data_IF_138350196899
#
_entry.id   IF_138350196899
#
_cell.length_a   1.000
_cell.length_b   1.000
_cell.length_c   1.000
_cell.angle_alpha   90.00
_cell.angle_beta   90.00
_cell.angle_gamma   90.00
#
_symmetry.space_group_name_H-M   'P 1'
#
loop_
_entity.id
_entity.type
_entity.pdbx_description
1 polymer ?
#
# COMPACT_ATOMS: atom_id res chain seq x y z
N UNK A 1 -0.49 -80.56 33.37
CA UNK A 1 -0.51 -79.34 32.58
C UNK A 1 -2.33 -79.01 32.05
N UNK A 2 -3.03 -78.08 32.45
CA UNK A 2 -4.35 -77.85 31.96
C UNK A 2 -3.83 -77.27 30.54
N UNK A 3 -5.03 -77.28 29.57
CA UNK A 3 -4.76 -76.96 28.34
C UNK A 3 -4.73 -75.22 28.16
N UNK A 4 -4.51 -74.30 28.65
CA UNK A 4 -4.08 -73.16 28.16
C UNK A 4 -5.22 -72.53 26.98
N UNK A 5 -4.97 -73.32 25.73
CA UNK A 5 -5.61 -73.42 24.85
C UNK A 5 -6.90 -74.24 24.31
N UNK A 6 -7.88 -73.81 25.60
CA UNK A 6 -9.60 -73.77 25.46
C UNK A 6 -9.86 -72.83 24.25
N UNK A 7 -10.87 -73.13 23.04
CA UNK A 7 -11.07 -72.43 22.39
C UNK A 7 -12.05 -71.33 23.10
N UNK A 8 -12.27 -71.24 24.16
CA UNK A 8 -13.13 -70.27 24.99
C UNK A 8 -12.09 -69.36 24.91
N UNK A 9 -10.67 -69.22 25.73
CA UNK A 9 -9.49 -68.51 25.50
C UNK A 9 -9.02 -68.00 24.70
N UNK A 10 -8.69 -68.49 22.97
CA UNK A 10 -8.71 -67.85 22.04
C UNK A 10 -9.81 -67.00 21.20
N UNK A 11 -11.02 -67.43 21.40
CA UNK A 11 -11.51 -66.12 21.12
C UNK A 11 -11.85 -65.07 21.85
N UNK A 12 -11.87 -65.48 23.63
CA UNK A 12 -11.50 -64.57 24.41
C UNK A 12 -10.13 -63.12 24.25
N UNK A 13 -9.27 -64.03 23.89
CA UNK A 13 -7.93 -63.11 23.52
C UNK A 13 -8.24 -62.50 22.40
N UNK A 14 -8.45 -62.79 21.26
CA UNK A 14 -8.99 -62.43 20.63
C UNK A 14 -10.16 -61.02 19.96
N UNK A 15 -11.06 -61.01 20.94
CA UNK A 15 -12.00 -60.46 21.32
C UNK A 15 -11.35 -58.83 22.11
N UNK A 16 -10.19 -59.65 22.71
CA UNK A 16 -9.66 -58.35 23.42
C UNK A 16 -8.62 -57.44 22.51
N UNK A 17 -7.53 -57.84 21.77
CA UNK A 17 -6.98 -58.27 20.83
C UNK A 17 -7.96 -57.16 20.09
N UNK A 18 -8.60 -57.05 19.49
CA UNK A 18 -9.58 -56.37 18.36
C UNK A 18 -10.07 -54.99 19.23
N UNK A 19 -10.60 -54.89 20.86
CA UNK A 19 -11.20 -53.98 21.20
C UNK A 19 -9.77 -52.85 21.81
N UNK A 20 -8.27 -53.75 21.83
CA UNK A 20 -6.92 -52.95 22.02
C UNK A 20 -7.15 -52.19 20.67
N UNK A 21 -7.19 -53.06 19.38
CA UNK A 21 -6.69 -52.22 17.93
C UNK A 21 -7.62 -51.46 18.37
N UNK A 22 -9.31 -51.25 18.42
CA UNK A 22 -10.75 -50.10 17.73
C UNK A 22 -10.31 -49.02 18.87
N UNK A 23 -9.59 -49.10 20.31
CA UNK A 23 -9.50 -48.14 21.31
C UNK A 23 -8.48 -47.33 20.45
N UNK A 24 -7.25 -48.16 20.43
CA UNK A 24 -5.96 -47.04 19.81
C UNK A 24 -6.78 -46.58 18.43
N UNK A 25 -7.41 -46.82 17.25
CA UNK A 25 -7.69 -46.19 16.37
C UNK A 25 -8.69 -44.81 16.66
N UNK A 26 -9.67 -45.47 17.46
CA UNK A 26 -10.61 -43.76 17.86
C UNK A 26 -9.87 -42.64 19.04
N UNK A 27 -8.17 -43.43 19.64
CA UNK A 27 -7.94 -42.57 20.45
C UNK A 27 -6.65 -41.50 19.59
N UNK A 28 -6.55 -42.20 18.27
CA UNK A 28 -5.91 -41.26 17.48
C UNK A 28 -6.11 -39.64 17.13
N UNK A 29 -5.69 -38.69 17.53
CA UNK A 29 -6.07 -37.29 18.08
C UNK A 29 -6.15 -36.94 16.34
N UNK A 30 -7.31 -36.00 16.00
CA UNK A 30 -7.81 -35.84 14.68
C UNK A 30 -6.36 -35.05 13.82
N UNK A 31 -6.16 -35.52 12.53
CA UNK A 31 -5.04 -34.98 12.14
C UNK A 31 -4.69 -33.25 12.06
N UNK A 32 -4.09 -32.78 12.71
CA UNK A 32 -3.97 -31.06 12.57
C UNK A 32 -4.18 -30.53 10.97
N UNK A 33 -4.95 -29.72 10.74
CA UNK A 33 -5.47 -29.07 10.02
C UNK A 33 -4.34 -28.38 9.21
N UNK A 34 -3.71 -28.87 7.61
CA UNK A 34 -2.75 -27.81 7.13
C UNK A 34 -2.98 -26.42 7.48
N UNK A 35 -1.69 -25.73 7.77
CA UNK A 35 -2.02 -24.86 8.44
C UNK A 35 -2.27 -23.88 6.59
N UNK A 36 -2.72 -22.81 6.77
CA UNK A 36 -2.84 -22.23 5.01
C UNK A 36 -1.38 -21.80 5.13
N UNK A 37 -0.58 -22.07 3.44
CA UNK A 37 0.55 -21.48 3.18
C UNK A 37 0.26 -20.17 2.78
N UNK A 38 1.24 -19.47 3.29
CA UNK A 38 1.62 -18.12 3.24
C UNK A 38 2.01 -17.69 2.37
N UNK A 39 0.93 -17.24 1.07
CA UNK A 39 0.73 -17.00 -0.16
C UNK A 39 2.12 -15.33 0.04
N UNK A 40 3.05 -15.30 0.07
CA UNK A 40 3.96 -14.03 -0.31
C UNK A 40 3.13 -12.95 -1.76
N UNK A 41 1.94 -12.50 -1.20
CA UNK A 41 0.39 -11.29 -1.69
C UNK A 41 1.89 -10.80 -2.94
N UNK A 42 1.09 -11.34 -3.95
CA UNK A 42 1.75 -11.33 -5.20
C UNK A 42 1.98 -10.09 -5.79
N UNK A 43 2.95 -9.69 -5.86
CA UNK A 43 3.19 -8.11 -6.58
C UNK A 43 3.16 -7.99 -7.68
N UNK A 44 2.40 -7.15 -8.54
CA UNK A 44 2.13 -6.45 -9.76
C UNK A 44 2.91 -5.61 -10.28
N UNK A 45 3.59 -5.27 -10.84
CA UNK A 45 4.31 -4.21 -11.48
C UNK A 45 3.08 -3.68 -12.53
N UNK A 46 3.44 -2.41 -12.16
CA UNK A 46 2.32 -1.68 -12.54
C UNK A 46 3.06 0.18 -13.29
N UNK A 47 2.27 0.17 -14.77
CA UNK A 47 3.00 2.07 -14.78
C UNK A 47 2.39 3.13 -14.39
N UNK A 48 3.10 3.97 -13.91
CA UNK A 48 2.61 4.92 -13.15
C UNK A 48 3.16 6.25 -13.67
N UNK A 49 2.12 7.09 -13.75
CA UNK A 49 2.84 8.93 -14.64
C UNK A 49 2.81 9.80 -13.09
N UNK A 50 4.72 10.09 -12.98
CA UNK A 50 4.58 11.20 -11.87
C UNK A 50 5.15 11.98 -12.08
N UNK A 51 4.61 13.47 -11.55
CA UNK A 51 5.08 14.82 -11.98
C UNK A 51 6.20 15.11 -10.88
N UNK A 52 7.27 15.59 -11.87
CA UNK A 52 8.45 16.44 -11.17
C UNK A 52 8.02 17.96 -11.89
N UNK A 53 9.01 18.88 -11.11
CA UNK A 53 9.11 19.95 -11.87
C UNK A 53 10.47 20.28 -13.03
N UNK A 54 11.01 21.06 -13.76
CA UNK A 54 12.22 21.32 -14.18
C UNK A 54 12.90 22.22 -13.48
N UNK A 55 14.03 22.53 -13.81
CA UNK A 55 15.39 23.14 -12.30
C UNK A 55 14.47 24.25 -12.07
N UNK A 56 14.14 25.53 -13.23
CA UNK A 56 13.74 26.59 -13.08
C UNK A 56 11.93 26.93 -12.74
N UNK A 57 11.74 25.72 -11.85
CA UNK A 57 10.41 25.52 -11.17
C UNK A 57 8.93 26.15 -12.09
N UNK A 58 9.18 25.80 -13.40
CA UNK A 58 8.35 26.46 -14.12
C UNK A 58 7.00 25.63 -15.00
N UNK A 59 7.78 24.79 -15.49
CA UNK A 59 6.63 23.62 -15.96
C UNK A 59 7.43 22.39 -15.58
N UNK A 60 5.91 21.63 -15.45
CA UNK A 60 5.56 20.02 -15.20
C UNK A 60 6.15 19.23 -16.14
N UNK A 61 6.55 18.16 -15.54
CA UNK A 61 7.36 17.35 -16.27
C UNK A 61 7.03 15.69 -15.67
N UNK A 62 6.19 15.00 -17.05
CA UNK A 62 5.61 13.37 -15.89
C UNK A 62 7.13 12.75 -16.64
N UNK A 63 7.30 11.94 -15.82
CA UNK A 63 8.31 10.41 -16.24
C UNK A 63 7.00 9.27 -15.26
N UNK A 64 7.21 8.23 -16.68
CA UNK A 64 6.70 7.15 -16.41
C UNK A 64 7.09 6.37 -15.56
N UNK A 65 7.14 5.84 -14.34
CA UNK A 65 7.32 4.62 -13.26
C UNK A 65 7.23 3.47 -13.06
N UNK A 66 7.76 2.29 -12.92
CA UNK A 66 7.21 1.40 -12.41
C UNK A 66 7.10 0.58 -10.64
N UNK A 67 6.11 0.75 -10.56
CA UNK A 67 5.62 0.41 -9.18
C UNK A 67 5.10 -1.05 -8.46
N UNK A 68 5.73 -1.46 -7.83
CA UNK A 68 5.38 -2.75 -7.58
C UNK A 68 4.19 -2.87 -6.19
N UNK A 69 2.63 -3.13 -6.45
CA UNK A 69 1.97 -2.85 -5.26
C UNK A 69 1.52 -4.57 -5.34
N UNK A 70 1.32 -4.71 -4.36
CA UNK A 70 0.88 -5.67 -3.57
C UNK A 70 -0.98 -6.26 -3.87
N UNK A 71 -1.86 -5.18 -3.90
CA UNK A 71 -3.18 -5.00 -4.32
C UNK A 71 -3.15 -3.91 -5.63
N UNK A 72 -3.81 -4.21 -6.57
CA UNK A 72 -3.80 -3.41 -8.09
C UNK A 72 -5.16 -2.66 -7.40
N UNK A 73 -6.00 -2.29 -5.92
CA UNK A 73 -6.92 -1.57 -5.71
C UNK A 73 -5.93 0.21 -5.93
N UNK A 74 -6.99 1.21 -6.08
CA UNK A 74 -6.27 2.33 -6.80
C UNK A 74 -5.73 3.08 -5.28
N UNK A 75 -5.95 3.03 -4.21
CA UNK A 75 -4.96 3.59 -3.09
C UNK A 75 -4.17 3.16 -3.00
N UNK A 76 -3.49 1.93 -3.33
CA UNK A 76 -2.69 1.31 -2.73
C UNK A 76 -1.77 1.75 -4.17
N UNK A 77 -2.30 1.89 -5.52
CA UNK A 77 -1.52 2.67 -6.18
C UNK A 77 -1.15 3.57 -6.62
N UNK A 78 -2.16 4.50 -5.74
CA UNK A 78 -1.62 5.85 -5.86
C UNK A 78 -0.40 6.35 -4.56
N UNK A 79 -0.73 5.60 -3.20
CA UNK A 79 0.24 5.33 -2.61
C UNK A 79 1.46 5.16 -2.93
N UNK A 80 2.02 4.21 -3.67
CA UNK A 80 2.87 3.68 -4.72
C UNK A 80 3.75 4.42 -5.38
N UNK A 81 2.75 5.46 -6.20
CA UNK A 81 2.97 6.89 -7.00
C UNK A 81 4.00 8.11 -6.10
N UNK A 82 2.93 8.12 -5.04
CA UNK A 82 3.84 8.99 -3.65
C UNK A 82 4.90 9.15 -3.15
N UNK A 83 4.61 7.68 -3.37
CA UNK A 83 6.54 6.96 -2.63
C UNK A 83 7.31 7.10 -3.68
N UNK A 84 7.21 7.00 -4.83
CA UNK A 84 8.19 7.08 -5.82
C UNK A 84 8.28 8.91 -6.47
N UNK A 85 7.73 9.50 -6.18
CA UNK A 85 7.35 11.10 -6.53
C UNK A 85 8.33 11.52 -5.53
N UNK A 86 8.45 11.15 -4.05
CA UNK A 86 8.85 11.50 -2.95
C UNK A 86 10.72 10.91 -2.79
N UNK A 87 10.59 9.83 -3.69
CA UNK A 87 12.23 9.59 -3.98
C UNK A 87 12.74 10.30 -5.10
N UNK A 88 12.08 11.19 -5.77
CA UNK A 88 12.78 11.98 -6.78
C UNK A 88 12.35 11.66 -8.09
N UNK A 89 13.12 12.28 -9.22
CA UNK A 89 13.17 11.97 -10.60
C UNK A 89 14.74 10.83 -10.77
N UNK A 90 14.55 10.36 -11.84
CA UNK A 90 15.63 9.34 -12.03
C UNK A 90 15.84 10.36 -12.74
N UNK A 91 15.99 11.04 -13.74
CA UNK A 91 16.32 11.81 -14.93
C UNK A 91 17.09 13.48 -14.50
N UNK A 92 18.37 13.76 -14.78
CA UNK A 92 18.60 14.65 -14.10
C UNK A 92 18.49 16.11 -14.64
N UNK A 93 17.66 16.22 -15.86
CA UNK A 93 16.74 17.52 -16.44
C UNK A 93 15.71 17.61 -15.27
N UNK A 94 15.19 16.93 -14.65
CA UNK A 94 14.08 17.25 -13.82
C UNK A 94 14.17 17.48 -12.01
N UNK A 95 13.61 18.33 -11.40
CA UNK A 95 14.16 18.87 -9.85
C UNK A 95 13.45 18.09 -8.91
N UNK A 96 13.21 17.52 -8.17
CA UNK A 96 13.06 16.74 -7.21
C UNK A 96 12.18 17.90 -6.21
N UNK A 97 11.10 17.69 -6.44
CA UNK A 97 10.05 18.39 -5.25
C UNK A 97 10.00 18.44 -3.70
N UNK A 98 10.87 17.95 -3.16
CA UNK A 98 11.21 17.55 -2.02
C UNK A 98 12.36 17.12 -1.88
N UNK A 99 12.85 17.85 -0.40
CA UNK A 99 14.65 17.58 -0.09
C UNK A 99 14.72 15.66 -0.21
N UNK A 100 16.09 15.35 -0.43
CA UNK A 100 16.05 13.72 -0.27
C UNK A 100 16.35 13.19 1.16
N UNK A 101 15.04 12.05 1.57
CA UNK A 101 14.87 11.18 2.53
C UNK A 101 13.61 11.59 3.17
N UNK A 102 12.69 13.10 2.36
CA UNK A 102 11.37 13.29 3.04
C UNK A 102 10.54 12.15 2.56
N UNK A 103 9.55 12.37 4.10
CA UNK A 103 9.17 11.32 3.52
C UNK A 103 7.86 11.46 2.97
N UNK A 104 6.81 10.31 2.00
CA UNK A 104 6.41 10.25 1.29
C UNK A 104 4.54 10.62 1.78
N UNK A 105 3.93 11.93 1.04
CA UNK A 105 2.78 12.02 2.14
C UNK A 105 1.76 10.85 1.81
N UNK A 106 0.63 10.42 2.75
CA UNK A 106 -0.03 9.43 2.77
C UNK A 106 -1.45 9.66 1.74
N UNK A 107 -1.73 8.87 1.21
CA UNK A 107 -3.21 9.05 0.92
C UNK A 107 -4.02 7.86 0.73
N UNK A 108 -5.25 9.03 1.08
CA UNK A 108 -6.68 8.25 1.43
C UNK A 108 -7.61 8.32 0.23
N UNK A 109 -8.54 7.82 -0.08
CA UNK A 109 -9.57 7.81 -1.06
C UNK A 109 -10.42 7.25 -0.41
N UNK A 110 -11.55 8.48 -0.99
CA UNK A 110 -12.70 8.56 -0.75
C UNK A 110 -13.96 8.65 -2.19
N UNK A 111 -14.57 7.50 -2.69
CA UNK A 111 -15.21 7.95 -4.06
C UNK A 111 -13.94 7.79 -4.94
N UNK A 112 -14.16 9.31 -5.67
CA UNK A 112 -13.52 9.89 -6.71
C UNK A 112 -12.64 10.52 -6.07
N UNK A 113 -12.48 10.96 -4.85
CA UNK A 113 -11.43 12.14 -4.19
C UNK A 113 -10.59 11.64 -3.46
N UNK A 114 -9.47 12.82 -3.79
CA UNK A 114 -7.89 11.93 -3.08
C UNK A 114 -7.74 12.67 -1.87
N UNK A 115 -7.24 12.29 -0.80
CA UNK A 115 -7.12 13.03 0.69
C UNK A 115 -5.68 13.00 0.68
N UNK A 116 -4.65 13.90 0.93
CA UNK A 116 -3.48 13.52 0.72
C UNK A 116 -3.10 14.12 2.37
N UNK A 117 -2.36 13.48 3.15
CA UNK A 117 -1.92 13.83 4.14
C UNK A 117 -0.46 13.81 4.00
N UNK A 118 0.27 15.47 4.07
CA UNK A 118 1.31 15.80 4.48
C UNK A 118 2.04 15.78 5.61
N UNK A 119 3.13 14.98 5.60
CA UNK A 119 3.78 14.75 7.03
C UNK A 119 4.03 16.48 7.84
N UNK A 120 4.50 16.49 8.87
CA UNK A 120 4.56 17.50 9.27
C UNK A 120 5.94 18.28 9.09
N UNK A 121 7.24 17.77 8.46
CA UNK A 121 7.88 18.08 7.17
C UNK A 121 7.67 19.49 6.28
N UNK A 122 6.62 19.11 5.72
CA UNK A 122 6.64 19.61 4.28
C UNK A 122 5.73 21.08 4.49
N UNK A 123 5.66 21.72 6.08
CA UNK A 123 5.06 22.97 6.08
C UNK A 123 6.47 23.62 6.69
N UNK A 124 7.94 22.61 7.39
CA UNK A 124 9.08 23.45 7.13
C UNK A 124 10.11 23.57 5.83
N UNK A 125 9.12 23.20 4.60
CA UNK A 125 10.24 23.38 3.52
C UNK A 125 10.25 24.63 3.15
N UNK A 126 9.99 25.50 3.33
CA UNK A 126 9.83 27.55 3.44
C UNK A 126 10.07 27.49 1.83
N UNK A 127 9.24 27.04 1.03
CA UNK A 127 8.99 27.89 -0.06
C UNK A 127 8.52 28.60 -1.12
N UNK A 128 8.55 29.65 -1.34
CA UNK A 128 8.17 30.42 -1.99
C UNK A 128 6.54 30.00 -2.90
N UNK A 129 5.94 30.96 -2.97
CA UNK A 129 4.73 30.43 -4.03
C UNK A 129 4.75 29.79 -5.38
N UNK A 130 5.16 29.96 -6.06
CA UNK A 130 6.17 29.35 -6.85
C UNK A 130 6.13 27.39 -6.75
N UNK A 131 7.08 27.90 -5.44
CA UNK A 131 7.38 26.33 -4.97
C UNK A 131 6.57 25.42 -4.11
N UNK A 132 5.65 26.02 -3.78
CA UNK A 132 4.17 25.65 -2.75
C UNK A 132 3.52 24.94 -4.19
N UNK A 133 3.23 25.96 -5.26
CA UNK A 133 2.38 25.84 -5.95
C UNK A 133 2.56 24.60 -6.65
N UNK A 134 4.36 24.48 -7.10
CA UNK A 134 4.61 23.02 -7.74
C UNK A 134 4.68 21.94 -7.12
N UNK A 135 5.06 22.25 -5.05
CA UNK A 135 4.97 20.90 -4.90
C UNK A 135 3.21 20.33 -4.38
N UNK A 136 2.15 21.48 -4.59
CA UNK A 136 0.87 20.89 -4.66
C UNK A 136 0.52 20.18 -5.97
N UNK A 137 0.61 20.86 -7.11
CA UNK A 137 0.16 20.64 -8.75
C UNK A 137 1.22 19.18 -8.79
N UNK A 138 2.45 18.79 -8.46
CA UNK A 138 3.07 17.75 -9.01
C UNK A 138 2.50 16.90 -8.17
N UNK A 139 1.81 16.88 -7.34
CA UNK A 139 1.17 15.65 -6.30
C UNK A 139 -0.30 15.34 -7.31
N UNK A 140 -1.08 16.31 -7.58
CA UNK A 140 -2.50 16.79 -7.68
C UNK A 140 -2.34 16.10 -9.25
N UNK A 141 -1.05 16.34 -10.14
CA UNK A 141 -1.15 15.68 -11.26
C UNK A 141 -0.46 14.39 -11.15
N UNK A 142 0.26 14.13 -10.73
CA UNK A 142 0.48 12.53 -10.00
C UNK A 142 -0.74 11.88 -9.89
N UNK A 143 -1.56 12.09 -8.72
CA UNK A 143 -2.78 11.50 -8.45
C UNK A 143 -3.86 11.13 -9.34
N UNK A 144 -4.53 12.71 -10.19
CA UNK A 144 -5.12 12.83 -11.33
C UNK A 144 -4.86 12.08 -12.26
N UNK A 145 -3.74 11.74 -12.38
CA UNK A 145 -3.24 11.29 -13.97
C UNK A 145 -4.01 10.37 -14.47
N UNK A 146 -4.49 8.99 -13.81
CA UNK A 146 -4.61 7.84 -13.87
C UNK A 146 -6.48 8.01 -13.60
N UNK A 147 -7.20 8.37 -12.50
CA UNK A 147 -8.85 8.68 -12.02
C UNK A 147 -8.54 9.73 -11.09
N UNK A 148 -9.87 9.64 -10.42
CA UNK A 148 -10.18 10.55 -9.54
C UNK A 148 -10.07 12.27 -9.91
N UNK A 149 -10.94 13.08 -9.39
CA UNK A 149 -11.38 14.40 -9.77
C UNK A 149 -11.17 15.41 -8.95
N UNK A 150 -10.84 14.91 -7.85
CA UNK A 150 -9.59 16.24 -7.20
C UNK A 150 -8.33 15.74 -5.59
N UNK A 151 -7.59 16.50 -5.52
CA UNK A 151 -7.41 16.16 -4.08
C UNK A 151 -7.23 17.07 -3.09
N UNK A 152 -7.43 17.17 -2.07
CA UNK A 152 -7.66 17.60 -1.13
C UNK A 152 -6.36 17.65 0.19
N UNK A 153 -5.84 18.54 0.95
CA UNK A 153 -4.57 18.45 1.26
C UNK A 153 -4.99 18.49 3.17
N UNK A 154 -4.51 18.04 3.72
CA UNK A 154 -4.16 17.76 5.02
C UNK A 154 -2.73 18.28 5.87
N UNK A 155 -2.75 18.40 7.07
CA UNK A 155 -1.31 18.36 7.67
C UNK A 155 -1.33 17.88 8.70
N UNK A 156 -0.54 16.89 8.68
CA UNK A 156 -0.24 15.95 9.63
C UNK A 156 -1.45 15.50 10.36
N UNK A 157 -2.47 14.75 9.12
CA UNK A 157 -3.69 14.70 9.53
C UNK A 157 -4.80 15.37 10.04
N UNK A 158 -4.77 16.42 9.94
CA UNK A 158 -5.53 17.98 10.31
C UNK A 158 -5.75 19.30 9.05
N UNK A 159 -6.90 18.93 9.11
CA UNK A 159 -7.12 20.45 7.67
C UNK A 159 -6.45 21.27 8.27
N UNK A 160 -6.12 22.17 7.17
CA UNK A 160 -5.25 23.20 7.53
C UNK A 160 -5.68 24.15 6.49
N UNK A 161 -5.66 25.54 6.65
CA UNK A 161 -6.48 26.44 5.65
C UNK A 161 -4.95 26.61 4.77
N UNK A 162 -3.95 26.85 5.25
CA UNK A 162 -2.88 27.22 4.17
C UNK A 162 -2.11 26.24 4.01
N UNK A 163 -0.95 26.07 3.07
CA UNK A 163 0.13 26.00 3.39
C UNK A 163 1.64 26.96 2.87
N UNK A 164 1.82 27.76 3.86
CA UNK A 164 2.58 28.58 3.21
C UNK A 164 1.42 30.12 2.53
N UNK A 165 1.87 30.28 1.36
CA UNK A 165 0.86 31.25 1.29
C UNK A 165 0.05 30.65 0.15
N UNK A 166 -0.19 29.26 0.02
CA UNK A 166 -1.27 28.27 -0.73
C UNK A 166 -2.83 28.17 0.03
N UNK A 167 -3.86 28.96 -0.50
CA UNK A 167 -4.78 28.09 0.34
C UNK A 167 -5.39 26.70 0.05
N UNK A 168 -5.49 25.91 1.06
CA UNK A 168 -5.80 24.45 0.92
C UNK A 168 -7.07 24.29 1.25
N UNK A 169 -8.26 25.56 1.29
CA UNK A 169 -9.35 25.36 1.84
C UNK A 169 -10.23 24.10 0.64
N UNK A 170 -9.99 24.42 -0.66
CA UNK A 170 -10.50 23.69 -1.67
C UNK A 170 -9.79 22.82 -2.09
N UNK A 171 -10.83 21.20 -2.52
CA UNK A 171 -9.69 20.65 -3.61
C UNK A 171 -9.43 21.18 -4.45
N UNK A 172 -7.95 20.45 -5.00
CA UNK A 172 -7.07 20.84 -6.15
C UNK A 172 -7.59 19.63 -7.49
N UNK A 173 -7.70 20.09 -9.05
CA UNK A 173 -8.39 19.70 -9.70
C UNK A 173 -7.12 19.93 -10.70
N UNK A 174 -7.49 19.38 -12.14
CA UNK A 174 -6.53 19.05 -13.28
C UNK A 174 -6.33 20.23 -13.58
N UNK A 175 -7.47 21.20 -13.43
CA UNK A 175 -7.34 22.86 -13.81
C UNK A 175 -6.73 23.66 -13.30
N UNK A 176 -6.57 23.33 -11.97
CA UNK A 176 -6.01 24.38 -10.94
C UNK A 176 -4.09 24.09 -11.05
N UNK A 177 -3.92 23.20 -11.72
CA UNK A 177 -2.77 22.69 -12.13
C UNK A 177 -2.49 22.31 -13.66
N UNK A 178 -3.06 22.83 -14.76
CA UNK A 178 -2.44 23.18 -15.95
C UNK A 178 -1.56 23.93 -16.17
N UNK A 179 -0.50 23.74 -16.74
CA UNK A 179 0.68 24.61 -16.93
C UNK A 179 0.15 25.74 -18.13
N UNK A 180 0.83 26.89 -17.56
CA UNK A 180 -0.02 27.96 -18.42
C UNK A 180 1.73 28.07 -19.66
#
# INVERSE_FOLDING_TARGET
>A
MRRVFSLFNVISAALLAAAVLAYQTVQKPPTPPEAPKLQLAERTAMKVQVYFTDPQVRSMKAETRTVQVTQSNPRAVAQAALNVWAGGPNSSANLAVVPAGTAAPKVYLRGPHYYVDLPAAYAGLRYGPSGERMLLCTLTRTLLDTRGDDVTFVLNGEPVDTLGQIDLRNPFTRQDCADE
#
